data_IF_629630348285
#
_entry.id   IF_629630348285
#
_cell.length_a   1.000
_cell.length_b   1.000
_cell.length_c   1.000
_cell.angle_alpha   90.00
_cell.angle_beta   90.00
_cell.angle_gamma   90.00
#
_symmetry.space_group_name_H-M   'P 1'
#
loop_
_entity.id
_entity.type
_entity.pdbx_description
1 polymer ?
#
# COMPACT_ATOMS: atom_id res chain seq x y z
N UNK A 1 -23.87 -25.02 -6.66
CA UNK A 1 -23.49 -26.34 -5.90
C UNK A 1 -22.72 -26.20 -4.93
N UNK A 2 -22.94 -26.23 -3.48
CA UNK A 2 -22.66 -26.15 -2.62
C UNK A 2 -21.98 -27.68 -2.20
N UNK A 3 -20.93 -28.18 -2.07
CA UNK A 3 -19.98 -29.37 -1.51
C UNK A 3 -20.68 -29.57 0.25
N UNK A 4 -20.60 -30.47 0.96
CA UNK A 4 -20.99 -30.94 1.93
C UNK A 4 -19.50 -30.49 2.69
N UNK A 5 -19.35 -29.67 3.79
CA UNK A 5 -18.27 -29.22 4.79
C UNK A 5 -17.69 -30.59 5.48
N UNK A 6 -16.74 -30.90 4.61
CA UNK A 6 -15.52 -32.07 5.04
C UNK A 6 -15.07 -31.70 6.37
N UNK A 7 -14.92 -32.77 7.51
CA UNK A 7 -14.75 -32.97 8.82
C UNK A 7 -13.88 -32.06 9.01
N UNK A 8 -13.50 -31.51 10.12
CA UNK A 8 -12.31 -30.33 10.84
C UNK A 8 -10.96 -31.22 9.96
N UNK A 9 -10.63 -32.23 10.50
CA UNK A 9 -9.57 -33.03 10.58
C UNK A 9 -8.97 -33.49 9.08
N UNK A 10 -9.68 -33.35 8.05
CA UNK A 10 -9.66 -33.66 6.52
C UNK A 10 -9.41 -32.54 5.95
N UNK A 11 -9.71 -30.98 6.09
CA UNK A 11 -9.66 -29.71 6.06
C UNK A 11 -8.37 -28.88 6.61
N UNK A 12 -8.00 -29.51 7.83
CA UNK A 12 -6.16 -29.45 8.35
C UNK A 12 -5.44 -30.20 7.93
N UNK A 13 -5.56 -31.59 7.39
CA UNK A 13 -4.93 -32.01 6.62
C UNK A 13 -4.41 -31.72 5.20
N UNK A 14 -5.36 -30.98 4.83
CA UNK A 14 -5.17 -30.87 3.31
C UNK A 14 -4.06 -29.50 3.32
N UNK A 15 -4.45 -28.83 4.45
CA UNK A 15 -3.52 -27.42 4.49
C UNK A 15 -2.06 -27.79 4.94
N UNK A 16 -1.06 -27.64 3.89
CA UNK A 16 0.67 -28.25 3.58
C UNK A 16 0.74 -27.08 4.04
N UNK A 17 2.56 -27.01 5.37
CA UNK A 17 3.12 -26.18 5.82
C UNK A 17 3.61 -25.45 4.65
N UNK A 18 3.71 -25.67 3.00
CA UNK A 18 4.24 -24.58 2.04
C UNK A 18 2.99 -24.09 1.47
N UNK A 19 1.25 -24.11 1.72
CA UNK A 19 0.89 -23.76 1.33
C UNK A 19 0.34 -21.83 1.20
N UNK A 20 0.32 -21.18 0.30
CA UNK A 20 -0.07 -20.07 0.09
C UNK A 20 -0.86 -19.31 1.15
N UNK A 21 -0.60 -18.74 1.61
CA UNK A 21 -1.30 -17.26 2.75
C UNK A 21 -2.21 -16.88 2.36
N UNK A 22 -3.06 -16.38 2.67
CA UNK A 22 -3.95 -15.09 2.10
C UNK A 22 -4.32 -14.30 3.09
N UNK A 23 -3.38 -13.16 3.09
CA UNK A 23 -3.91 -12.06 4.03
C UNK A 23 -5.30 -11.49 4.13
N UNK A 24 -6.26 -11.35 5.11
CA UNK A 24 -7.37 -10.79 5.04
C UNK A 24 -7.58 -9.32 6.32
N UNK A 25 -8.52 -8.89 5.56
CA UNK A 25 -9.15 -7.43 5.97
C UNK A 25 -10.23 -7.87 6.58
N UNK A 26 -10.91 -6.78 7.24
CA UNK A 26 -12.10 -6.48 7.45
C UNK A 26 -12.57 -4.99 6.48
N UNK A 27 -13.13 -4.95 5.09
CA UNK A 27 -13.87 -4.46 4.51
C UNK A 27 -14.47 -3.11 5.14
N UNK A 28 -15.03 -2.71 6.24
CA UNK A 28 -15.68 -2.10 7.25
C UNK A 28 -14.82 -1.86 8.23
N UNK A 29 -13.45 -1.71 8.29
CA UNK A 29 -12.96 -1.86 9.42
C UNK A 29 -12.75 -0.02 9.73
N UNK A 30 -12.63 -0.27 11.28
CA UNK A 30 -12.56 1.69 11.77
C UNK A 30 -11.60 1.93 10.99
N UNK A 31 -11.05 3.24 10.55
CA UNK A 31 -9.51 3.95 10.12
C UNK A 31 -8.77 3.50 11.28
N UNK A 32 -7.23 3.75 11.18
CA UNK A 32 -6.29 3.49 11.70
C UNK A 32 -5.81 5.07 11.61
N UNK A 33 -4.90 5.28 12.44
CA UNK A 33 -3.54 6.29 12.08
C UNK A 33 -2.59 6.05 11.30
N UNK A 34 -2.38 6.96 10.21
CA UNK A 34 -1.74 6.33 9.32
C UNK A 34 -0.11 6.67 9.62
N UNK A 35 0.50 5.32 9.11
CA UNK A 35 2.10 5.00 9.46
C UNK A 35 2.91 6.39 9.07
N UNK A 36 2.56 7.42 8.17
CA UNK A 36 3.50 8.19 7.83
C UNK A 36 3.13 9.82 8.35
N UNK A 37 3.45 10.34 8.67
CA UNK A 37 3.47 11.64 9.11
C UNK A 37 4.61 12.77 9.28
N UNK A 38 4.25 13.91 8.88
CA UNK A 38 4.62 14.75 8.34
C UNK A 38 4.05 15.21 6.88
N UNK A 39 4.82 16.74 6.47
CA UNK A 39 4.53 16.59 5.25
C UNK A 39 5.84 16.58 4.56
N UNK A 40 5.85 15.12 3.64
CA UNK A 40 6.93 14.71 3.37
C UNK A 40 6.57 14.54 1.92
N UNK A 41 8.16 15.00 1.30
CA UNK A 41 7.96 14.82 -0.39
C UNK A 41 8.60 13.51 -0.94
N UNK A 42 8.29 13.26 -2.04
CA UNK A 42 8.34 11.77 -2.44
C UNK A 42 8.70 12.17 -3.99
N UNK A 43 10.01 11.02 -4.03
CA UNK A 43 9.45 10.49 -6.04
C UNK A 43 8.98 9.03 -5.70
N UNK A 44 8.44 9.20 -7.31
CA UNK A 44 7.08 7.41 -7.88
C UNK A 44 7.89 7.28 -8.58
N UNK A 45 7.89 5.72 -8.58
CA UNK A 45 8.01 5.24 -9.94
C UNK A 45 6.95 4.33 -10.06
N UNK A 46 6.32 4.51 -11.24
CA UNK A 46 5.22 3.52 -12.30
C UNK A 46 5.66 2.66 -13.53
N UNK A 47 5.72 0.96 -12.84
CA UNK A 47 6.42 0.13 -14.31
C UNK A 47 7.70 0.44 -14.01
N UNK A 48 8.34 0.67 -15.27
CA UNK A 48 9.61 1.29 -15.34
C UNK A 48 10.18 2.39 -15.32
N UNK A 49 9.64 3.30 -15.11
CA UNK A 49 9.93 4.68 -15.27
C UNK A 49 9.92 5.32 -14.02
N UNK A 50 10.73 6.30 -13.65
CA UNK A 50 11.28 6.76 -11.99
C UNK A 50 10.40 8.61 -12.52
N UNK A 51 9.36 9.15 -11.75
CA UNK A 51 9.38 10.23 -11.70
C UNK A 51 10.38 10.72 -10.64
N UNK A 52 11.09 11.80 -10.35
CA UNK A 52 11.72 12.53 -10.02
C UNK A 52 11.87 13.97 -9.23
N UNK A 53 11.78 14.52 -10.48
CA UNK A 53 11.79 16.25 -10.76
C UNK A 53 10.34 16.86 -11.20
N UNK A 54 9.68 17.50 -10.50
CA UNK A 54 9.55 18.38 -9.56
C UNK A 54 9.20 16.96 -8.48
N UNK A 55 9.54 17.50 -6.86
CA UNK A 55 8.88 16.40 -5.87
C UNK A 55 7.72 16.23 -5.51
N UNK A 56 6.74 14.92 -5.41
CA UNK A 56 5.60 14.62 -5.60
C UNK A 56 5.31 15.02 -3.72
N UNK A 57 4.47 15.93 -3.27
CA UNK A 57 4.11 15.71 -1.84
C UNK A 57 3.05 15.08 -0.68
N UNK A 58 3.35 14.62 -0.01
CA UNK A 58 2.06 13.61 1.04
C UNK A 58 1.84 14.65 2.37
N UNK A 59 0.11 14.84 2.52
CA UNK A 59 -0.35 15.45 3.61
C UNK A 59 -1.19 14.52 4.44
N UNK A 60 -0.64 14.79 6.18
CA UNK A 60 -1.77 14.23 6.86
C UNK A 60 -2.74 15.39 6.54
N UNK A 61 -4.15 14.81 6.51
CA UNK A 61 -5.30 15.55 6.32
C UNK A 61 -5.71 15.72 8.11
N UNK A 62 -7.25 16.44 7.98
CA UNK A 62 -7.34 16.64 9.45
C UNK A 62 -7.84 15.71 10.37
N UNK A 63 -7.96 14.44 9.86
CA UNK A 63 -8.00 13.30 10.18
C UNK A 63 -6.72 12.45 9.89
N UNK A 64 -5.91 11.85 10.92
CA UNK A 64 -4.63 11.26 10.98
C UNK A 64 -4.61 9.80 10.34
N UNK A 65 -6.12 9.65 10.24
CA UNK A 65 -5.79 7.70 9.41
C UNK A 65 -5.93 8.36 7.95
N UNK A 66 -6.15 9.80 7.20
CA UNK A 66 -6.14 10.08 5.68
C UNK A 66 -4.58 10.80 5.42
N UNK A 67 -4.76 10.25 4.50
CA UNK A 67 -3.20 11.38 3.29
C UNK A 67 -3.57 11.84 2.15
N UNK A 68 -3.15 12.90 1.72
CA UNK A 68 -3.27 13.08 0.81
C UNK A 68 -2.07 13.10 -0.03
N UNK A 69 -2.06 12.14 -1.63
CA UNK A 69 -1.00 12.02 -2.41
C UNK A 69 -1.15 13.43 -3.16
N UNK A 70 -0.24 14.30 -3.47
CA UNK A 70 -0.12 15.23 -4.58
C UNK A 70 0.99 14.79 -5.91
N UNK A 71 0.84 13.94 -6.52
CA UNK A 71 1.25 13.84 -7.98
C UNK A 71 2.05 14.71 -8.46
N UNK A 72 3.06 15.09 -8.89
CA UNK A 72 3.70 15.85 -10.00
C UNK A 72 3.97 15.24 -11.53
N UNK A 73 4.03 15.89 -12.54
CA UNK A 73 3.97 15.45 -13.62
C UNK A 73 5.57 15.56 -14.21
N UNK A 74 6.51 14.64 -14.36
CA UNK A 74 7.68 15.05 -14.41
C UNK A 74 7.80 15.57 -16.31
N UNK A 75 8.68 15.98 -16.38
CA UNK A 75 8.90 16.49 -18.13
C UNK A 75 9.54 15.49 -18.85
N UNK A 76 10.54 14.44 -18.13
CA UNK A 76 11.07 13.43 -18.75
C UNK A 76 10.45 12.17 -18.56
N UNK A 77 9.56 12.23 -18.13
CA UNK A 77 8.58 10.87 -18.17
C UNK A 77 7.37 10.63 -18.37
N UNK A 78 7.41 10.52 -19.77
CA UNK A 78 6.44 9.91 -20.91
C UNK A 78 4.85 9.71 -19.84
N UNK A 79 3.65 10.26 -20.16
CA UNK A 79 2.50 9.63 -19.42
C UNK A 79 2.81 9.67 -18.01
N UNK A 80 3.59 10.40 -16.75
CA UNK A 80 3.50 11.34 -16.07
C UNK A 80 1.93 12.30 -15.88
N UNK A 81 1.28 12.17 -14.96
CA UNK A 81 0.22 13.50 -14.68
C UNK A 81 0.47 13.58 -13.05
N UNK A 82 0.49 15.14 -13.41
CA UNK A 82 -0.16 15.64 -11.78
C UNK A 82 -1.31 15.48 -11.74
N UNK A 83 -1.55 14.90 -10.27
CA UNK A 83 -3.37 14.56 -9.55
C UNK A 83 -2.97 14.20 -8.25
N UNK A 84 -4.07 14.80 -7.48
CA UNK A 84 -4.45 14.27 -6.50
C UNK A 84 -5.45 12.63 -5.98
N UNK A 85 -4.28 11.87 -4.79
CA UNK A 85 -4.97 10.60 -4.78
C UNK A 85 -4.72 10.84 -3.35
N UNK A 86 -6.09 10.57 -2.53
CA UNK A 86 -6.80 10.63 -1.23
C UNK A 86 -6.61 8.83 -0.74
N UNK A 87 -5.60 8.37 0.80
CA UNK A 87 -5.51 7.43 0.79
C UNK A 87 -6.68 7.49 2.52
N UNK A 88 -7.50 6.61 2.68
CA UNK A 88 -7.51 6.56 4.16
C UNK A 88 -7.30 4.73 4.57
N UNK A 89 -6.15 5.01 5.82
CA UNK A 89 -5.38 3.94 6.62
C UNK A 89 -6.66 3.27 7.23
N UNK A 90 -6.73 2.00 6.75
CA UNK A 90 -7.61 0.55 7.34
C UNK A 90 -6.93 -0.20 8.77
N UNK A 91 -5.75 -0.87 8.02
CA UNK A 91 -4.97 -1.82 9.08
C UNK A 91 -3.54 -1.69 8.82
N UNK A 92 -2.60 -2.06 10.14
CA UNK A 92 -1.28 -2.25 10.18
C UNK A 92 -0.45 -3.21 10.73
N UNK A 93 0.44 -3.87 10.11
CA UNK A 93 1.00 -4.62 10.73
C UNK A 93 2.44 -5.06 10.24
N UNK A 94 3.15 -5.77 11.24
CA UNK A 94 4.98 -5.72 11.46
C UNK A 94 5.07 -7.38 11.09
N UNK A 95 5.97 -7.06 9.77
CA UNK A 95 6.91 -9.15 9.76
C UNK A 95 7.95 -9.06 9.12
N UNK A 96 9.09 -9.37 10.26
CA UNK A 96 9.97 -9.30 10.05
C UNK A 96 10.66 -7.96 10.55
N UNK A 97 11.53 -7.36 9.93
CA UNK A 97 11.74 -5.99 9.09
C UNK A 97 10.67 -5.42 8.86
N UNK A 98 9.81 -5.98 8.04
CA UNK A 98 8.72 -4.85 7.11
C UNK A 98 7.53 -4.73 7.74
N UNK A 99 6.90 -3.45 7.28
CA UNK A 99 6.04 -3.04 7.81
C UNK A 99 4.81 -2.84 6.83
N UNK A 100 3.33 -3.32 6.96
CA UNK A 100 2.59 -3.68 6.42
C UNK A 100 1.37 -2.41 6.51
N UNK A 101 0.51 -2.23 5.74
CA UNK A 101 -0.43 -1.47 5.74
C UNK A 101 -1.34 -1.69 4.51
N UNK A 102 -3.24 -1.62 4.95
CA UNK A 102 -3.71 -1.94 3.69
C UNK A 102 -4.52 -0.54 4.00
N UNK A 103 -4.90 -0.11 2.95
CA UNK A 103 -6.05 1.22 2.58
C UNK A 103 -6.52 1.69 1.45
N UNK A 104 -7.63 2.40 1.89
CA UNK A 104 -8.79 2.66 0.40
C UNK A 104 -8.19 3.65 -0.47
N UNK A 105 -8.10 3.50 -1.37
CA UNK A 105 -7.81 5.08 -2.26
C UNK A 105 -9.15 5.67 -2.89
N UNK A 106 -9.18 6.79 -2.27
CA UNK A 106 -10.17 7.56 -3.13
C UNK A 106 -10.53 7.79 -4.39
N UNK A 107 -10.13 6.49 -5.28
CA UNK A 107 -10.16 6.65 -6.98
C UNK A 107 -11.38 6.80 -7.42
N UNK A 108 -11.64 8.25 -8.57
CA UNK A 108 -13.07 8.24 -9.21
C UNK A 108 -12.84 6.99 -10.55
N UNK A 109 -11.55 6.54 -10.61
CA UNK A 109 -11.63 5.42 -12.04
C UNK A 109 -11.94 3.97 -11.25
N UNK A 110 -12.09 3.86 -10.32
CA UNK A 110 -12.26 2.71 -9.47
C UNK A 110 -13.68 1.98 -10.21
N UNK A 111 -13.84 0.74 -10.88
CA UNK A 111 -14.72 0.22 -11.31
C UNK A 111 -16.00 -0.46 -10.00
N UNK A 112 -15.11 -1.01 -9.21
CA UNK A 112 -15.96 -1.79 -8.11
C UNK A 112 -15.06 -0.96 -6.86
N UNK A 113 -16.04 -1.51 -5.33
CA UNK A 113 -15.39 -0.88 -4.40
C UNK A 113 -14.28 -1.68 -3.83
N UNK A 114 -14.01 -3.21 -4.42
CA UNK A 114 -12.87 -3.90 -4.24
C UNK A 114 -11.27 -3.29 -4.83
N UNK A 115 -11.47 -2.29 -6.26
CA UNK A 115 -10.73 -1.91 -6.59
C UNK A 115 -9.79 -0.65 -6.32
N UNK A 116 -10.75 -0.20 -5.13
CA UNK A 116 -10.37 0.95 -3.95
C UNK A 116 -9.46 0.48 -3.10
N UNK A 117 -9.05 -0.92 -2.92
CA UNK A 117 -8.35 -1.20 -1.62
C UNK A 117 -6.44 -1.41 -2.67
N UNK A 118 -5.94 -1.12 -1.83
CA UNK A 118 -4.64 -1.53 -1.86
C UNK A 118 -3.71 -1.87 -0.63
N UNK A 119 -2.86 -3.01 -0.97
CA UNK A 119 -1.71 -3.19 0.21
C UNK A 119 -0.68 -2.03 -0.07
N UNK A 120 0.02 -1.76 1.16
CA UNK A 120 1.55 -1.13 1.29
C UNK A 120 2.59 -2.11 2.04
N UNK A 121 3.88 -1.83 1.58
CA UNK A 121 5.10 -2.29 2.62
C UNK A 121 5.40 -0.92 2.13
N UNK A 122 6.37 -0.89 3.75
CA UNK A 122 7.54 0.40 3.81
C UNK A 122 8.07 -0.35 4.79
N UNK A 123 9.14 0.71 5.05
CA UNK A 123 10.15 0.48 5.94
C UNK A 123 10.86 1.74 6.44
N UNK A 124 10.42 1.98 7.75
CA UNK A 124 10.75 2.92 8.66
C UNK A 124 12.25 3.76 8.51
N UNK A 125 12.73 4.98 8.39
CA UNK A 125 13.96 5.38 8.83
C UNK A 125 14.62 4.52 9.98
N UNK A 126 15.80 4.13 9.98
CA UNK A 126 16.36 4.02 11.00
C UNK A 126 17.01 4.54 12.03
N UNK A 127 16.90 5.99 11.72
CA UNK A 127 17.13 6.78 13.07
C UNK A 127 16.41 8.63 12.66
N UNK A 128 15.94 8.43 13.69
CA UNK A 128 14.93 9.92 13.51
C UNK A 128 16.15 11.02 13.33
N UNK A 129 17.28 11.28 13.68
CA UNK A 129 18.15 12.18 13.15
C UNK A 129 19.07 12.33 12.20
N UNK A 130 18.87 11.62 11.11
CA UNK A 130 19.04 11.82 10.08
C UNK A 130 17.97 11.50 8.48
N UNK A 131 19.14 11.83 7.14
CA UNK A 131 17.53 12.49 6.32
C UNK A 131 17.11 10.60 6.13
N UNK A 132 16.45 10.07 6.81
CA UNK A 132 16.30 8.74 6.28
C UNK A 132 14.99 8.73 5.84
N UNK A 133 14.99 8.08 4.62
CA UNK A 133 14.43 7.97 3.82
C UNK A 133 13.48 7.08 3.86
N UNK A 134 11.87 7.39 3.85
CA UNK A 134 10.71 5.83 3.89
C UNK A 134 11.15 5.19 2.25
N UNK A 135 11.12 4.14 2.38
CA UNK A 135 10.85 2.98 1.43
C UNK A 135 9.40 2.96 1.64
N UNK A 136 8.81 2.79 0.28
CA UNK A 136 7.42 2.38 0.03
C UNK A 136 6.93 1.72 -1.23
N UNK A 137 6.42 0.22 -1.52
CA UNK A 137 5.51 -0.27 -2.50
C UNK A 137 4.59 -0.29 -2.28
N UNK A 138 3.66 -0.24 -3.45
CA UNK A 138 2.16 -0.49 -3.46
C UNK A 138 2.21 -1.53 -4.41
N UNK A 139 0.77 -2.28 -4.10
CA UNK A 139 -0.04 -3.61 -4.80
C UNK A 139 -0.72 -2.82 -5.78
N UNK A 140 -0.71 -3.94 -6.68
CA UNK A 140 -1.77 -3.33 -8.02
C UNK A 140 -3.26 -3.18 -8.00
N UNK A 141 -3.46 -4.28 -6.70
CA UNK A 141 -4.77 -4.77 -6.35
C UNK A 141 -4.92 -5.20 -4.76
N UNK A 142 -5.68 -5.51 -4.17
CA UNK A 142 -6.70 -6.00 -2.77
C UNK A 142 -5.69 -6.94 -2.09
N UNK A 143 -5.10 -7.98 -3.24
CA UNK A 143 -4.71 -9.20 -2.67
C UNK A 143 -3.70 -9.02 -1.66
N UNK A 144 -2.67 -8.44 -2.05
CA UNK A 144 -1.37 -7.81 -1.20
C UNK A 144 -0.31 -8.84 -1.68
N UNK A 145 -0.79 -9.56 -2.78
CA UNK A 145 0.45 -11.00 -3.39
C UNK A 145 1.32 -10.35 -4.08
N UNK A 146 2.72 -10.93 -4.11
CA UNK A 146 3.96 -9.86 -4.97
C UNK A 146 4.24 -8.98 -4.53
N UNK A 147 4.01 -8.24 -3.07
CA UNK A 147 4.34 -7.35 -2.45
C UNK A 147 5.79 -7.81 -1.76
N UNK A 148 7.01 -8.09 -2.29
CA UNK A 148 7.88 -9.01 -1.47
C UNK A 148 8.57 -7.97 -0.60
N UNK A 149 8.68 -6.59 -0.66
CA UNK A 149 9.67 -5.39 -0.29
C UNK A 149 9.24 -3.74 -0.47
N UNK A 150 9.61 -3.38 -0.10
CA UNK A 150 9.55 -1.95 -0.19
C UNK A 150 10.12 -1.22 -1.18
N UNK A 151 10.63 -1.80 -1.78
CA UNK A 151 11.51 -1.22 -3.24
C UNK A 151 10.56 -2.08 -4.74
N UNK A 152 10.10 -2.96 -4.41
CA UNK A 152 9.51 -3.78 -5.60
C UNK A 152 7.43 -3.57 -5.42
N UNK A 153 6.95 -2.97 -6.74
CA UNK A 153 5.17 -2.99 -6.11
C UNK A 153 4.71 -2.46 -7.60
N UNK A 154 3.79 -2.34 -7.57
CA UNK A 154 2.73 -1.44 -9.29
C UNK A 154 3.50 -0.19 -8.93
N UNK A 155 3.47 0.05 -7.75
CA UNK A 155 3.97 1.86 -7.60
C UNK A 155 4.96 2.28 -6.57
N UNK A 156 6.78 2.31 -6.50
CA UNK A 156 6.89 2.87 -5.24
C UNK A 156 7.80 4.09 -5.27
N UNK A 157 7.71 4.41 -3.83
CA UNK A 157 7.60 5.69 -3.57
C UNK A 157 8.83 5.77 -2.74
N UNK A 158 9.89 6.76 -2.58
CA UNK A 158 10.55 7.44 -1.79
C UNK A 158 10.67 8.31 -1.52
#
# INVERSE_FOLDING_TARGET
YCDSLKPLRELCVSITGDAMLYSLFRLSAVPISCPFHDPLTFTYAKSYYECKSPLSQVYTCADDSRLLFRYQACADVPGSEAFDEQLECLASWKEGSNHYLVGKIDDLHAKTEEDRYCCFIYKKPHHADDQATWNVAQSADITCQGLISAHEGSKTMK
#
